data_IF_358838085779
#
_entry.id   IF_358838085779
#
_cell.length_a   1.000
_cell.length_b   1.000
_cell.length_c   1.000
_cell.angle_alpha   90.00
_cell.angle_beta   90.00
_cell.angle_gamma   90.00
#
_symmetry.space_group_name_H-M   'P 1'
#
loop_
_entity.id
_entity.type
_entity.pdbx_description
1 polymer ?
#
# COMPACT_ATOMS: atom_id res chain seq x y z
N UNK A 1 15.49 2.67 -3.06
CA UNK A 1 14.38 2.67 -2.54
C UNK A 1 13.93 1.25 -2.92
N UNK A 2 13.95 1.25 -4.16
CA UNK A 2 12.68 -0.35 -4.36
C UNK A 2 13.38 -1.69 -3.37
N UNK A 3 14.44 -1.53 -2.80
CA UNK A 3 14.74 -2.43 -2.20
C UNK A 3 13.94 -2.80 -0.52
N UNK A 4 13.83 -1.81 -0.17
CA UNK A 4 13.12 -0.97 1.27
C UNK A 4 12.00 -1.68 0.84
N UNK A 5 10.73 -1.26 -0.18
CA UNK A 5 9.52 -1.92 -0.05
C UNK A 5 9.58 -2.93 -0.34
N UNK A 6 10.60 -3.98 -1.44
CA UNK A 6 10.36 -5.37 -1.59
C UNK A 6 10.18 -6.14 0.14
N UNK A 7 11.29 -5.30 0.93
CA UNK A 7 11.54 -5.80 2.27
C UNK A 7 10.12 -5.72 2.85
N UNK A 8 9.94 -4.63 2.96
CA UNK A 8 8.72 -4.58 3.46
C UNK A 8 7.71 -5.56 3.14
N UNK A 9 7.18 -5.35 1.93
CA UNK A 9 6.08 -7.19 1.25
C UNK A 9 6.54 -7.76 2.11
N UNK A 10 7.90 -8.18 1.87
CA UNK A 10 8.03 -9.85 2.47
C UNK A 10 8.02 -10.19 4.00
N UNK A 11 7.60 -8.54 4.40
CA UNK A 11 8.20 -8.60 6.26
C UNK A 11 6.75 -8.72 6.55
N UNK A 12 5.80 -8.00 5.68
CA UNK A 12 4.24 -7.69 5.74
C UNK A 12 3.38 -9.58 5.49
N UNK A 13 3.51 -9.87 4.08
CA UNK A 13 3.61 -11.29 4.11
C UNK A 13 3.66 -12.17 4.90
N UNK A 14 5.06 -12.46 5.63
CA UNK A 14 6.02 -13.43 6.94
C UNK A 14 5.13 -13.27 7.81
N UNK A 15 4.40 -12.11 8.32
CA UNK A 15 3.90 -11.35 9.36
C UNK A 15 2.25 -12.18 9.24
N UNK A 16 2.06 -11.60 8.24
CA UNK A 16 0.40 -12.39 7.57
C UNK A 16 0.47 -14.12 7.90
N UNK A 17 1.55 -14.74 7.37
CA UNK A 17 1.45 -16.04 7.74
C UNK A 17 1.52 -16.93 8.91
N UNK A 18 2.67 -16.01 9.10
CA UNK A 18 3.13 -16.17 10.95
C UNK A 18 1.52 -16.06 12.09
N UNK A 19 1.02 -15.40 11.98
CA UNK A 19 -0.37 -14.82 12.41
C UNK A 19 -1.44 -16.18 12.07
N UNK A 20 -1.65 -15.78 10.50
CA UNK A 20 -3.01 -16.68 10.46
C UNK A 20 -2.68 -18.32 10.18
N UNK A 21 -1.14 -18.68 9.89
CA UNK A 21 -0.70 -20.29 9.65
C UNK A 21 -0.36 -20.88 10.93
N UNK A 22 0.47 -19.80 11.77
CA UNK A 22 0.91 -20.81 12.88
C UNK A 22 0.52 -20.61 14.32
N UNK A 23 -0.01 -18.88 14.86
CA UNK A 23 -0.23 -18.53 15.64
C UNK A 23 -1.81 -17.98 16.27
N UNK A 24 -2.88 -18.45 15.11
CA UNK A 24 -3.83 -18.61 15.01
C UNK A 24 -5.15 -18.65 15.99
N UNK A 25 -4.39 -19.75 16.66
CA UNK A 25 -5.60 -20.47 17.99
C UNK A 25 -5.38 -20.15 19.33
N UNK A 26 -3.66 -19.57 19.35
CA UNK A 26 -3.40 -19.03 20.48
C UNK A 26 -3.17 -17.42 20.84
N UNK A 27 -4.44 -16.68 19.71
CA UNK A 27 -4.68 -15.21 20.00
C UNK A 27 -6.23 -15.07 20.69
N UNK A 28 -6.16 -14.05 21.27
CA UNK A 28 -7.51 -13.68 21.46
C UNK A 28 -7.85 -12.99 20.34
N UNK A 29 -9.62 -12.51 20.30
CA UNK A 29 -10.22 -11.43 19.25
C UNK A 29 -9.91 -10.24 19.13
N UNK A 30 -9.19 -9.91 20.58
CA UNK A 30 -8.52 -8.31 20.46
C UNK A 30 -7.43 -8.76 19.77
N UNK A 31 -6.28 -9.59 20.11
CA UNK A 31 -4.76 -9.81 19.54
C UNK A 31 -5.04 -10.06 18.53
N UNK A 32 -6.04 -10.50 17.81
CA UNK A 32 -6.12 -10.66 16.31
C UNK A 32 -6.76 -9.48 15.48
N UNK A 33 -7.45 -8.54 16.00
CA UNK A 33 -7.44 -6.92 15.58
C UNK A 33 -6.41 -6.49 15.05
N UNK A 34 -5.21 -6.45 17.04
CA UNK A 34 -4.15 -5.75 16.89
C UNK A 34 -3.34 -6.26 15.64
N UNK A 35 -2.63 -7.38 15.57
CA UNK A 35 -2.71 -8.05 15.00
C UNK A 35 -2.22 -7.49 13.25
N UNK A 36 -3.65 -7.14 13.07
CA UNK A 36 -3.66 -6.59 11.84
C UNK A 36 -2.69 -5.15 11.31
N UNK A 37 -2.62 -4.70 12.17
CA UNK A 37 -1.45 -3.41 12.16
C UNK A 37 -0.25 -4.22 11.95
N UNK A 38 0.47 -5.05 12.58
CA UNK A 38 1.57 -5.30 12.04
C UNK A 38 1.90 -6.49 11.01
N UNK A 39 1.15 -6.62 10.12
CA UNK A 39 1.57 -7.09 8.90
C UNK A 39 1.06 -6.28 7.31
N UNK A 40 -0.42 -5.63 7.93
CA UNK A 40 -0.84 -4.89 6.93
C UNK A 40 0.02 -3.20 6.65
N UNK A 41 0.31 -2.69 7.78
CA UNK A 41 1.15 -1.48 7.69
C UNK A 41 2.34 -1.55 6.84
N UNK A 42 3.32 -2.41 6.92
CA UNK A 42 4.95 -2.60 6.03
C UNK A 42 4.18 -3.40 4.24
N UNK A 43 2.72 -4.32 4.47
CA UNK A 43 2.71 -4.50 3.51
C UNK A 43 1.86 -3.40 2.18
N UNK A 44 0.76 -2.55 2.76
CA UNK A 44 0.72 -1.20 2.06
C UNK A 44 1.65 -0.30 2.04
N UNK A 45 2.96 -0.12 2.69
CA UNK A 45 4.03 0.84 2.87
C UNK A 45 4.74 -0.06 1.42
N UNK A 46 5.18 -0.99 1.40
CA UNK A 46 5.78 -1.52 0.14
C UNK A 46 5.28 -1.76 -1.20
N UNK A 47 4.08 -2.53 -0.80
CA UNK A 47 3.33 -2.34 -2.14
C UNK A 47 3.16 -0.82 -2.75
N UNK A 48 2.26 0.29 -1.68
CA UNK A 48 2.21 1.80 -2.44
C UNK A 48 4.04 2.00 -2.92
N UNK A 49 4.73 1.83 -2.11
CA UNK A 49 6.09 2.62 -3.03
C UNK A 49 6.56 1.68 -3.77
N UNK A 50 6.70 0.30 -4.04
CA UNK A 50 6.81 -0.43 -5.53
C UNK A 50 6.08 0.51 -6.89
N UNK A 51 4.73 0.96 -6.53
CA UNK A 51 4.32 1.13 -7.57
C UNK A 51 4.41 2.78 -7.81
N UNK A 52 5.05 3.57 -6.87
CA UNK A 52 5.09 4.91 -6.97
C UNK A 52 6.71 4.69 -7.94
N UNK A 53 7.51 3.93 -7.35
CA UNK A 53 8.78 3.77 -8.11
C UNK A 53 8.95 3.05 -9.19
N UNK A 54 7.81 2.11 -9.75
CA UNK A 54 7.37 2.08 -11.22
C UNK A 54 7.05 2.47 -12.06
N UNK A 55 6.11 3.71 -11.22
CA UNK A 55 5.75 4.96 -12.19
C UNK A 55 6.36 6.24 -12.56
N UNK A 56 7.22 6.16 -11.13
CA UNK A 56 8.54 7.58 -11.53
C UNK A 56 9.10 6.71 -12.61
N UNK A 57 9.64 5.49 -12.40
CA UNK A 57 10.39 5.16 -13.73
C UNK A 57 10.26 4.76 -14.63
N UNK A 58 8.79 5.06 -15.22
CA UNK A 58 8.07 5.09 -16.24
C UNK A 58 8.18 6.06 -16.78
N UNK A 59 8.21 7.11 -15.95
CA UNK A 59 7.63 8.63 -16.13
C UNK A 59 8.92 9.05 -16.88
N UNK A 60 9.94 8.91 -16.33
CA UNK A 60 11.56 9.54 -16.51
C UNK A 60 11.50 8.92 -18.11
N UNK A 61 11.24 8.48 -18.33
CA UNK A 61 10.78 7.81 -20.40
C UNK A 61 9.81 8.20 -20.48
N UNK A 62 8.71 9.22 -19.97
CA UNK A 62 7.22 9.30 -20.86
C UNK A 62 6.97 10.68 -19.92
N UNK A 63 6.43 11.65 -20.86
CA UNK A 63 5.69 12.74 -20.06
C UNK A 63 3.99 12.84 -19.67
N UNK A 64 4.07 11.95 -19.70
CA UNK A 64 2.57 10.52 -19.46
C UNK A 64 2.14 11.55 -17.75
N UNK A 65 1.15 11.53 -17.47
CA UNK A 65 0.86 11.80 -16.34
C UNK A 65 1.06 10.25 -15.17
N UNK A 66 1.34 10.32 -13.55
CA UNK A 66 1.27 9.25 -12.79
C UNK A 66 0.22 8.44 -13.33
N UNK A 67 -1.28 8.47 -12.94
CA UNK A 67 -2.35 7.99 -13.04
C UNK A 67 -2.30 7.41 -14.20
N UNK A 68 -1.86 7.88 -15.44
CA UNK A 68 -2.26 7.37 -17.15
C UNK A 68 -1.05 6.01 -16.96
N UNK A 69 0.00 6.28 -16.54
CA UNK A 69 0.59 5.20 -16.82
C UNK A 69 0.93 4.27 -16.04
N UNK A 70 -0.42 3.94 -14.60
CA UNK A 70 -1.15 2.94 -14.52
C UNK A 70 -1.52 2.23 -14.59
N UNK A 71 -2.55 2.47 -15.39
CA UNK A 71 -3.79 1.64 -16.59
C UNK A 71 -3.56 2.25 -17.73
N UNK A 72 -2.01 2.33 -18.21
CA UNK A 72 -1.91 2.38 -19.95
C UNK A 72 -1.52 1.09 -20.54
N UNK A 73 -1.67 -0.14 -19.91
CA UNK A 73 -1.38 -1.33 -20.16
C UNK A 73 0.03 -1.25 -20.49
N UNK A 74 0.77 -0.35 -21.03
CA UNK A 74 2.23 -0.55 -21.01
C UNK A 74 3.31 -1.24 -20.41
N UNK A 75 3.20 -0.97 -19.22
CA UNK A 75 3.94 -2.17 -18.24
C UNK A 75 3.12 -2.87 -17.19
N UNK A 76 3.10 -4.26 -17.87
CA UNK A 76 2.29 -5.16 -17.41
C UNK A 76 2.47 -5.22 -15.93
N UNK A 77 3.71 -5.40 -15.20
CA UNK A 77 3.82 -5.43 -13.97
C UNK A 77 3.17 -4.34 -12.85
N UNK A 78 3.18 -2.80 -13.55
CA UNK A 78 2.93 -1.88 -13.15
C UNK A 78 0.98 -1.90 -12.90
N UNK A 79 0.50 -2.42 -13.99
CA UNK A 79 -1.12 -3.19 -14.17
C UNK A 79 -1.39 -3.85 -13.53
N UNK A 80 -0.87 -4.80 -13.11
CA UNK A 80 -1.01 -6.40 -12.40
C UNK A 80 -1.09 -5.59 -11.02
N UNK A 81 0.30 -4.92 -10.54
CA UNK A 81 0.96 -4.60 -9.38
C UNK A 81 -0.95 -3.53 -8.57
N UNK A 82 -1.00 -2.65 -9.63
CA UNK A 82 -2.18 -1.61 -9.29
C UNK A 82 -3.67 -2.44 -9.42
N UNK A 83 -3.85 -2.97 -10.16
CA UNK A 83 -4.59 -4.60 -9.82
C UNK A 83 -4.95 -5.45 -8.54
N UNK A 84 -3.95 -5.75 -8.17
CA UNK A 84 -3.98 -6.21 -7.09
C UNK A 84 -3.81 -5.35 -5.31
N UNK A 85 -3.49 -3.62 -6.09
CA UNK A 85 -3.75 -2.96 -4.61
C UNK A 85 -5.33 -2.62 -4.48
N UNK A 86 -5.98 -2.52 -5.48
CA UNK A 86 -7.16 -2.13 -5.74
C UNK A 86 -7.54 -3.64 -5.28
N UNK A 87 -7.71 -4.81 -5.13
CA UNK A 87 -8.02 -5.93 -4.77
C UNK A 87 -7.99 -5.66 -3.26
N UNK A 88 -6.80 -5.30 -2.91
CA UNK A 88 -6.05 -5.81 -1.60
C UNK A 88 -6.66 -4.20 -0.47
N UNK A 89 -6.68 -3.14 -0.87
CA UNK A 89 -7.38 -1.86 -0.18
C UNK A 89 -8.70 -1.04 -0.58
N UNK A 90 -9.28 -2.06 -1.30
CA UNK A 90 -10.93 -1.83 -1.95
C UNK A 90 -10.58 -0.29 -2.94
N UNK A 91 -11.68 0.34 -2.77
CA UNK A 91 -11.58 1.79 -3.79
C UNK A 91 -11.27 2.84 -2.34
N UNK A 92 -11.33 2.95 -1.30
CA UNK A 92 -11.04 3.25 -0.41
C UNK A 92 -9.21 3.89 -1.06
N UNK A 93 -8.86 2.45 -0.39
CA UNK A 93 -7.40 2.40 -0.61
C UNK A 93 -6.42 2.83 -1.73
N UNK A 94 -7.25 2.94 -2.63
CA UNK A 94 -6.79 3.22 -4.04
C UNK A 94 -7.11 4.61 -3.79
N UNK A 95 -8.09 5.47 -3.64
CA UNK A 95 -8.60 6.88 -3.89
C UNK A 95 -7.08 7.53 -3.01
N UNK A 96 -6.71 7.02 -1.12
CA UNK A 96 -5.59 6.90 -0.78
C UNK A 96 -4.56 7.31 -1.12
N UNK A 97 -4.03 6.21 -2.57
CA UNK A 97 -2.80 5.85 -2.95
C UNK A 97 -2.54 6.85 -4.44
N UNK A 98 -4.09 7.28 -5.46
CA UNK A 98 -3.71 8.27 -6.60
C UNK A 98 -3.33 9.76 -5.88
N UNK A 99 -4.16 10.40 -5.31
CA UNK A 99 -4.10 11.71 -4.08
C UNK A 99 -2.78 11.72 -4.10
N UNK A 100 -1.28 11.10 -3.13
CA UNK A 100 -0.43 11.04 -3.35
C UNK A 100 0.26 10.83 -4.34
N UNK A 101 0.07 9.81 -5.17
CA UNK A 101 0.56 10.13 -6.89
C UNK A 101 0.19 11.42 -7.77
N UNK A 102 -0.60 11.89 -7.34
CA UNK A 102 -0.93 12.76 -8.11
C UNK A 102 -0.54 14.29 -7.89
N UNK A 103 -0.49 14.90 -6.15
CA UNK A 103 -0.01 15.64 -6.16
C UNK A 103 1.81 15.90 -5.50
N UNK A 104 2.42 15.19 -6.04
CA UNK A 104 3.84 14.98 -5.67
C UNK A 104 4.07 14.91 -6.61
N UNK A 105 4.96 16.09 -6.75
CA UNK A 105 5.83 15.90 -8.18
C UNK A 105 6.60 14.92 -8.12
N UNK A 106 6.28 14.03 -10.34
CA UNK A 106 7.41 13.18 -10.40
C UNK A 106 9.21 13.15 -10.25
N UNK A 107 9.14 14.47 -10.49
CA UNK A 107 10.53 14.99 -10.82
C UNK A 107 11.45 14.96 -9.27
N UNK A 108 10.66 14.63 -8.39
CA UNK A 108 10.90 14.65 -6.73
C UNK A 108 12.10 13.41 -6.72
N UNK A 109 13.16 13.20 -6.05
CA UNK A 109 14.32 12.23 -5.84
C UNK A 109 13.73 11.29 -4.78
N UNK A 110 12.59 11.94 -4.16
CA UNK A 110 11.66 11.42 -3.08
C UNK A 110 10.30 11.09 -3.53
N UNK A 111 10.33 10.92 -4.46
CA UNK A 111 8.71 10.43 -4.98
C UNK A 111 7.78 9.48 -4.20
N UNK A 112 8.47 8.59 -4.39
CA UNK A 112 7.97 6.96 -4.32
C UNK A 112 7.83 6.76 -2.73
N UNK A 113 8.89 7.48 -2.50
CA UNK A 113 8.82 7.37 -0.81
C UNK A 113 7.78 7.98 -0.16
N UNK A 114 7.21 9.50 -0.07
CA UNK A 114 6.28 10.41 0.12
C UNK A 114 5.47 9.64 -0.17
N UNK A 115 5.00 9.20 -1.78
CA UNK A 115 3.82 8.49 -1.89
C UNK A 115 2.79 7.58 -1.57
N UNK A 116 4.56 6.55 -0.77
CA UNK A 116 4.50 5.47 0.10
C UNK A 116 4.14 6.07 1.28
N UNK A 117 4.34 6.77 2.35
CA UNK A 117 4.29 7.40 3.50
C UNK A 117 3.02 7.52 3.22
N UNK A 118 2.55 8.70 2.65
CA UNK A 118 1.14 9.57 2.50
C UNK A 118 -0.12 8.66 2.16
N UNK A 119 0.04 7.40 1.80
CA UNK A 119 -0.77 6.83 1.01
C UNK A 119 -0.58 5.87 2.27
N UNK A 120 0.24 5.54 3.05
CA UNK A 120 -0.07 4.07 4.33
C UNK A 120 -0.18 5.35 5.67
N UNK A 121 0.07 6.83 5.51
CA UNK A 121 -0.60 7.16 6.91
C UNK A 121 -1.89 7.29 6.74
N UNK A 122 -2.71 7.88 5.42
CA UNK A 122 -3.82 7.91 5.56
C UNK A 122 -4.56 6.84 5.61
N UNK A 123 -4.17 5.54 4.72
CA UNK A 123 -4.80 4.67 5.21
C UNK A 123 -5.04 3.70 6.71
N UNK A 124 -3.87 4.23 7.38
CA UNK A 124 -3.95 3.76 9.08
C UNK A 124 -5.15 4.67 9.35
N UNK A 125 -5.00 5.92 9.55
CA UNK A 125 -6.05 6.65 10.23
C UNK A 125 -7.51 6.34 9.26
N UNK A 126 -7.73 5.65 7.92
CA UNK A 126 -9.15 5.22 7.32
C UNK A 126 -9.09 4.01 8.61
N UNK A 127 -8.11 3.40 8.65
CA UNK A 127 -8.39 2.20 9.57
C UNK A 127 -9.10 2.26 10.99
N UNK A 128 -8.13 3.10 11.32
CA UNK A 128 -8.38 3.35 13.14
C UNK A 128 -9.56 4.05 12.98
N UNK A 129 -10.15 4.93 12.45
CA UNK A 129 -11.95 6.15 11.92
C UNK A 129 -12.31 4.49 11.99
N UNK A 130 -12.34 3.80 11.33
CA UNK A 130 -13.11 2.28 10.61
C UNK A 130 -13.58 1.54 12.01
N UNK A 131 -11.91 1.17 12.82
CA UNK A 131 -12.41 0.75 14.64
C UNK A 131 -13.07 1.33 15.15
N UNK A 132 -13.03 2.79 15.65
CA UNK A 132 -13.29 3.87 16.53
C UNK A 132 -14.53 3.87 16.11
N UNK A 133 -14.83 4.48 14.72
CA UNK A 133 -16.54 4.77 14.53
C UNK A 133 -17.79 3.87 13.86
N UNK A 134 -17.10 2.96 13.81
CA UNK A 134 -17.77 1.75 12.66
C UNK A 134 -18.14 0.54 13.98
N UNK A 135 -16.90 0.42 14.11
CA UNK A 135 -16.28 -1.28 14.79
C UNK A 135 -16.81 -1.06 15.99
N UNK A 136 -16.59 -0.02 16.60
CA UNK A 136 -16.99 -0.11 18.50
C UNK A 136 -18.53 0.30 18.68
N UNK A 137 -19.40 0.63 17.10
CA UNK A 137 -20.92 0.28 17.37
C UNK A 137 -21.54 -0.77 17.16
N UNK A 138 -20.65 -2.48 16.43
CA UNK A 138 -20.73 -3.56 16.32
C UNK A 138 -20.71 -4.54 17.60
#
# INVERSE_FOLDING_TARGET
MKYVYILAIVFGFGMLVYFYGFNFDNMSEEQLIDTVLYWYVPLTFGLYGIVAYLVRKTASNNQARAIQLMFSGKNVGLTVLSVFLLAYTGLVGFLVFIIPLSVIKLSSKMYDFLSALIGTTIWIGGLWAFFYFFWASL
#
